data_IF_843739086554
#
_entry.id   IF_843739086554
#
_cell.length_a   1.000
_cell.length_b   1.000
_cell.length_c   1.000
_cell.angle_alpha   90.00
_cell.angle_beta   90.00
_cell.angle_gamma   90.00
#
_symmetry.space_group_name_H-M   'P 1'
#
loop_
_entity.id
_entity.type
_entity.pdbx_description
1 polymer ?
#
# COMPACT_ATOMS: atom_id res chain seq x y z
N UNK A 1 -3.91 0.78 -26.03
CA UNK A 1 -3.83 1.39 -24.85
C UNK A 1 -2.07 1.34 -24.78
N UNK A 2 -1.29 2.49 -24.42
CA UNK A 2 0.15 2.36 -24.05
C UNK A 2 0.04 1.34 -22.95
N UNK A 3 0.73 0.12 -22.40
CA UNK A 3 0.83 -0.17 -20.89
C UNK A 3 1.50 0.59 -20.21
N UNK A 4 1.54 1.44 -18.93
CA UNK A 4 2.21 2.26 -18.40
C UNK A 4 2.26 1.60 -17.17
N UNK A 5 3.50 1.83 -16.05
CA UNK A 5 3.91 1.55 -14.93
C UNK A 5 3.90 2.86 -13.85
N UNK A 6 4.26 2.52 -12.81
CA UNK A 6 5.04 3.60 -12.30
C UNK A 6 6.09 2.84 -11.62
N UNK A 7 7.43 3.25 -11.26
CA UNK A 7 8.55 3.63 -10.83
C UNK A 7 8.93 4.68 -10.02
N UNK A 8 9.90 4.09 -8.60
CA UNK A 8 10.12 5.16 -7.92
C UNK A 8 10.65 4.00 -6.31
N UNK A 9 10.55 4.76 -5.28
CA UNK A 9 11.05 4.29 -4.41
C UNK A 9 10.04 4.49 -3.02
N UNK A 10 9.80 3.38 -2.25
CA UNK A 10 9.13 3.22 -1.02
C UNK A 10 10.30 3.71 0.02
N UNK A 11 9.77 4.22 1.22
CA UNK A 11 10.79 4.37 2.33
C UNK A 11 9.54 4.00 3.33
N UNK A 12 10.09 3.92 4.34
CA UNK A 12 9.84 3.24 5.65
C UNK A 12 10.55 4.11 7.46
N UNK A 13 9.84 4.41 7.83
CA UNK A 13 10.31 5.30 8.78
C UNK A 13 9.80 4.64 10.53
N UNK A 14 10.41 4.11 11.49
CA UNK A 14 10.00 3.79 12.72
C UNK A 14 10.54 4.87 13.32
N UNK A 15 9.82 5.30 14.69
CA UNK A 15 10.29 6.12 15.83
C UNK A 15 10.29 5.84 17.16
N UNK A 16 9.12 5.02 17.16
CA UNK A 16 8.32 4.90 18.77
C UNK A 16 9.90 3.67 19.78
N UNK A 17 10.86 3.24 19.20
CA UNK A 17 11.88 2.37 19.94
C UNK A 17 13.30 2.95 19.64
N UNK A 18 13.79 2.29 18.14
CA UNK A 18 14.88 2.27 17.87
C UNK A 18 14.68 3.24 16.56
N UNK A 19 15.19 4.57 16.23
CA UNK A 19 15.04 5.09 14.77
C UNK A 19 15.86 3.95 13.56
N UNK A 20 14.44 3.44 12.72
CA UNK A 20 14.96 2.79 11.73
C UNK A 20 14.38 2.96 10.39
N UNK A 21 15.22 3.93 9.78
CA UNK A 21 14.84 4.03 8.23
C UNK A 21 15.22 2.61 7.20
N UNK A 22 14.33 2.92 6.30
CA UNK A 22 14.89 1.92 5.22
C UNK A 22 14.12 2.42 3.55
N UNK A 23 14.82 2.58 2.78
CA UNK A 23 14.62 2.79 1.63
C UNK A 23 15.06 1.82 0.45
N UNK A 24 13.72 1.62 -0.57
CA UNK A 24 14.21 0.56 -1.86
C UNK A 24 13.39 1.24 -3.21
N UNK A 25 14.18 0.56 -3.72
CA UNK A 25 12.84 0.42 -4.95
C UNK A 25 12.09 -0.40 -5.12
N UNK A 26 10.92 0.54 -6.14
CA UNK A 26 9.60 -0.17 -6.09
C UNK A 26 9.89 0.19 -7.41
N UNK A 27 8.64 -0.74 -8.38
CA UNK A 27 7.70 -0.71 -9.62
C UNK A 27 6.53 -1.44 -9.28
N UNK A 28 5.41 -0.72 -9.78
CA UNK A 28 4.14 -1.08 -10.24
C UNK A 28 3.12 -1.00 -11.30
N UNK A 29 2.46 -2.18 -11.83
CA UNK A 29 1.84 -2.08 -13.01
C UNK A 29 0.55 -1.11 -12.88
N UNK A 30 0.37 0.16 -13.75
CA UNK A 30 -0.80 0.90 -14.27
C UNK A 30 -1.48 0.47 -15.01
N UNK A 31 -2.88 -0.05 -14.46
CA UNK A 31 -3.82 -0.85 -15.35
C UNK A 31 -5.12 0.60 -15.74
N UNK A 32 -5.78 0.59 -16.89
CA UNK A 32 -7.18 0.77 -16.85
C UNK A 32 -7.79 -0.19 -16.45
N UNK A 33 -8.87 -0.53 -15.82
CA UNK A 33 -10.22 -1.60 -15.44
C UNK A 33 -12.08 -1.03 -16.09
N UNK A 34 -11.19 0.04 -16.64
CA UNK A 34 -12.76 0.93 -16.86
C UNK A 34 -13.81 -0.46 -18.00
N UNK A 35 -13.06 -0.94 -18.54
CA UNK A 35 -13.64 -2.44 -19.37
C UNK A 35 -14.11 -3.24 -18.12
N UNK A 36 -14.03 -3.42 -16.65
CA UNK A 36 -14.43 -4.37 -16.39
C UNK A 36 -15.59 -4.15 -14.92
N UNK A 37 -16.17 -4.51 -14.68
CA UNK A 37 -17.12 -4.62 -13.71
C UNK A 37 -16.78 -4.19 -12.33
N UNK A 38 -15.76 -3.37 -11.99
CA UNK A 38 -15.31 -3.17 -10.81
C UNK A 38 -16.29 -2.80 -9.79
N UNK A 39 -16.87 -3.03 -8.84
CA UNK A 39 -17.84 -2.63 -7.94
C UNK A 39 -17.11 -2.41 -6.52
N UNK A 40 -17.16 -0.84 -6.01
CA UNK A 40 -16.76 -0.87 -4.71
C UNK A 40 -18.16 -0.39 -4.04
N UNK A 41 -17.89 -0.33 -2.75
CA UNK A 41 -19.04 -0.26 -1.71
C UNK A 41 -19.15 1.40 -1.76
N UNK A 42 -18.61 2.24 -2.74
CA UNK A 42 -19.27 3.18 -2.82
C UNK A 42 -20.40 4.15 -3.22
N UNK A 43 -20.85 5.12 -2.47
CA UNK A 43 -22.05 5.93 -2.90
C UNK A 43 -22.32 6.34 -3.84
N UNK A 44 -21.17 6.85 -4.23
CA UNK A 44 -21.15 7.78 -5.49
C UNK A 44 -20.85 7.37 -6.57
N UNK A 45 -21.45 7.30 -8.02
CA UNK A 45 -21.00 6.75 -9.28
C UNK A 45 -19.47 6.60 -9.46
N UNK A 46 -19.18 5.92 -10.08
CA UNK A 46 -17.78 5.97 -10.37
C UNK A 46 -17.59 5.91 -12.15
N UNK A 47 -17.39 6.53 -13.00
CA UNK A 47 -17.14 6.43 -14.31
C UNK A 47 -15.99 5.97 -14.26
N UNK A 48 -14.59 5.85 -14.37
CA UNK A 48 -13.46 4.92 -13.66
C UNK A 48 -12.76 4.48 -13.40
N UNK A 49 -12.35 3.63 -13.58
CA UNK A 49 -11.18 2.91 -12.35
C UNK A 49 -9.67 2.38 -12.93
N UNK A 50 -8.86 3.15 -12.46
CA UNK A 50 -7.18 2.95 -12.57
C UNK A 50 -6.77 2.25 -11.39
N UNK A 51 -5.96 1.26 -11.56
CA UNK A 51 -5.44 0.10 -10.85
C UNK A 51 -4.07 0.57 -11.05
N UNK A 52 -3.31 0.74 -9.44
CA UNK A 52 -1.68 0.56 -9.59
C UNK A 52 -1.63 -0.76 -8.25
N UNK A 53 -0.85 -1.54 -8.84
CA UNK A 53 -1.11 -3.13 -8.53
C UNK A 53 0.72 -3.58 -8.67
N UNK A 54 1.27 -4.53 -8.00
CA UNK A 54 2.51 -5.36 -8.21
C UNK A 54 1.81 -6.61 -8.95
N UNK A 55 2.41 -7.03 -10.04
CA UNK A 55 1.53 -7.90 -11.01
C UNK A 55 2.63 -8.96 -9.93
N UNK A 56 1.91 -10.66 -9.97
CA UNK A 56 2.54 -12.00 -9.96
C UNK A 56 4.13 -11.98 -10.76
N UNK A 57 5.28 -12.54 -10.56
CA UNK A 57 6.39 -12.39 -10.92
C UNK A 57 7.31 -13.69 -10.27
N UNK A 58 7.78 -14.69 -11.05
CA UNK A 58 8.22 -15.64 -11.35
C UNK A 58 7.18 -16.86 -10.52
N UNK A 59 5.66 -16.65 -10.59
CA UNK A 59 5.12 -17.64 -9.66
C UNK A 59 4.94 -17.86 -8.56
N UNK A 60 5.86 -15.68 -8.02
CA UNK A 60 5.38 -15.64 -6.57
C UNK A 60 4.18 -14.08 -6.50
N UNK A 61 3.44 -14.21 -6.18
CA UNK A 61 2.43 -13.35 -5.95
C UNK A 61 2.28 -12.53 -4.98
N UNK A 62 3.40 -12.10 -4.71
CA UNK A 62 3.50 -11.00 -3.30
C UNK A 62 3.47 -9.28 -3.45
N UNK A 63 2.41 -8.91 -3.30
CA UNK A 63 1.73 -7.91 -3.26
C UNK A 63 1.00 -7.05 -1.98
N UNK A 64 1.48 -6.46 -1.50
CA UNK A 64 1.48 -5.90 -0.15
C UNK A 64 -0.03 -4.90 0.24
N UNK A 65 0.07 -3.85 -1.08
CA UNK A 65 -0.93 -3.16 -1.13
C UNK A 65 -1.89 -2.76 -3.01
N UNK A 66 -2.78 -3.04 -2.97
CA UNK A 66 -3.22 -2.09 -4.72
C UNK A 66 -3.79 -1.17 -4.15
N UNK A 67 -4.12 0.28 -4.88
CA UNK A 67 -4.30 1.13 -5.41
C UNK A 67 -5.50 1.26 -6.11
N UNK A 68 -6.68 1.29 -6.21
CA UNK A 68 -7.79 1.72 -7.24
C UNK A 68 -8.51 3.14 -6.93
N UNK A 69 -7.63 4.12 -7.96
CA UNK A 69 -8.10 4.94 -7.67
C UNK A 69 -9.42 5.54 -9.27
N UNK A 70 -10.37 6.02 -8.36
CA UNK A 70 -11.80 6.23 -9.10
C UNK A 70 -12.15 7.82 -9.52
N UNK A 71 -12.64 7.57 -10.59
CA UNK A 71 -13.02 8.44 -11.52
C UNK A 71 -14.79 8.79 -11.52
N UNK A 72 -14.75 10.17 -11.42
CA UNK A 72 -16.12 10.97 -11.98
C UNK A 72 -15.93 10.95 -13.56
N UNK A 73 -16.98 11.29 -14.21
CA UNK A 73 -17.53 12.04 -15.60
C UNK A 73 -16.56 12.67 -15.81
N UNK A 74 -16.32 13.83 -15.14
CA UNK A 74 -15.51 15.05 -14.75
C UNK A 74 -13.69 14.24 -15.16
N UNK A 75 -13.89 13.32 -14.88
CA UNK A 75 -12.10 13.02 -14.75
C UNK A 75 -11.66 13.24 -13.22
N UNK A 76 -12.34 14.03 -12.19
CA UNK A 76 -11.84 14.55 -10.97
C UNK A 76 -11.76 12.75 -9.74
N UNK A 77 -10.96 12.76 -9.23
CA UNK A 77 -10.45 11.88 -8.08
C UNK A 77 -11.65 11.79 -6.95
N UNK A 78 -12.35 10.72 -7.19
CA UNK A 78 -13.61 10.72 -6.15
C UNK A 78 -13.29 10.05 -5.09
N UNK A 79 -12.83 9.05 -5.23
CA UNK A 79 -11.70 7.76 -4.28
C UNK A 79 -10.66 7.30 -4.45
N UNK A 80 -9.78 6.95 -3.58
CA UNK A 80 -8.84 6.03 -3.46
C UNK A 80 -9.45 4.81 -2.37
N UNK A 81 -9.10 3.15 -3.35
CA UNK A 81 -9.36 2.53 -2.36
C UNK A 81 -8.32 2.16 -2.19
N UNK A 82 -7.24 2.06 -1.03
CA UNK A 82 -6.53 0.86 -1.10
C UNK A 82 -6.54 -0.56 -0.05
N UNK A 83 -6.48 -1.49 -0.77
CA UNK A 83 -6.83 -3.06 -0.70
C UNK A 83 -4.86 -3.36 -0.32
N UNK A 84 -5.17 -3.70 1.16
CA UNK A 84 -4.02 -4.14 1.64
C UNK A 84 -4.32 -5.51 2.21
N UNK A 85 -3.12 -6.44 1.76
CA UNK A 85 -3.39 -7.93 1.81
C UNK A 85 -2.33 -7.96 2.99
N UNK A 86 -2.40 -8.80 4.11
CA UNK A 86 -1.82 -9.33 5.02
C UNK A 86 -1.15 -10.61 4.73
N UNK A 87 0.74 -10.56 5.36
CA UNK A 87 1.31 -12.10 4.78
C UNK A 87 1.87 -11.94 5.89
N UNK A 88 1.89 -13.37 6.52
CA UNK A 88 1.00 -14.67 6.00
C UNK A 88 -0.19 -14.96 6.06
N UNK A 89 -0.44 -14.03 7.32
CA UNK A 89 -2.00 -14.36 7.23
C UNK A 89 -2.95 -14.45 6.58
N UNK A 90 -3.01 -13.96 4.93
CA UNK A 90 -3.78 -14.00 3.71
C UNK A 90 -5.15 -13.21 4.22
N UNK A 91 -4.96 -11.81 5.56
CA UNK A 91 -5.92 -11.33 5.41
C UNK A 91 -6.44 -10.18 4.28
N UNK A 92 -7.40 -9.84 4.15
CA UNK A 92 -7.48 -8.49 2.76
C UNK A 92 -8.42 -7.70 3.64
N UNK A 93 -8.26 -6.42 3.37
CA UNK A 93 -9.20 -5.25 3.77
C UNK A 93 -9.29 -4.26 2.48
N UNK A 94 -9.66 -3.47 2.29
CA UNK A 94 -9.63 -1.94 1.30
C UNK A 94 -10.34 -1.46 2.33
N UNK A 95 -9.52 -0.15 2.39
CA UNK A 95 -9.59 1.47 3.09
C UNK A 95 -9.87 2.09 2.12
N UNK A 96 -11.14 2.47 2.12
CA UNK A 96 -11.75 3.84 0.66
C UNK A 96 -11.26 4.98 1.63
N UNK A 97 -10.76 5.65 0.69
CA UNK A 97 -10.19 7.44 1.13
C UNK A 97 -10.66 8.39 -0.05
N UNK A 98 -11.97 9.84 0.56
CA UNK A 98 -12.43 10.54 0.15
C UNK A 98 -11.33 11.18 -1.00
N UNK A 99 -11.32 11.13 -2.05
CA UNK A 99 -10.31 12.21 -2.69
C UNK A 99 -8.71 11.52 -2.37
N UNK A 100 -8.50 10.31 -2.33
CA UNK A 100 -7.39 10.04 -1.64
C UNK A 100 -6.78 10.48 -0.02
N UNK A 101 -7.53 11.22 0.35
CA UNK A 101 -7.30 11.75 2.23
C UNK A 101 -8.27 10.59 3.40
N UNK A 102 -7.70 10.12 4.30
CA UNK A 102 -8.60 10.23 5.61
C UNK A 102 -7.66 10.16 6.28
N UNK A 103 -8.15 9.50 7.58
CA UNK A 103 -7.66 8.81 8.85
C UNK A 103 -8.93 7.40 9.29
N UNK A 104 -8.33 6.40 8.47
CA UNK A 104 -8.90 5.25 8.30
C UNK A 104 -8.32 4.21 9.53
N UNK A 105 -9.59 3.73 10.51
CA UNK A 105 -9.71 3.29 11.77
C UNK A 105 -9.00 1.76 10.78
N UNK A 106 -7.36 1.36 12.00
CA UNK A 106 -6.48 -0.01 11.73
C UNK A 106 -7.65 -0.82 11.38
N UNK A 107 -7.67 -1.85 10.60
CA UNK A 107 -8.83 -2.90 11.07
C UNK A 107 -7.88 -3.97 10.93
N UNK A 108 -6.70 -4.29 10.57
CA UNK A 108 -5.87 -5.64 11.05
C UNK A 108 -4.32 -5.37 11.41
N UNK A 109 -3.59 -6.67 12.31
CA UNK A 109 -2.69 -6.62 12.65
C UNK A 109 -1.49 -6.63 11.60
N UNK A 110 -0.98 -5.74 10.45
CA UNK A 110 -0.35 -5.75 9.07
C UNK A 110 1.15 -5.90 9.77
N UNK A 111 1.66 -5.71 10.70
CA UNK A 111 3.26 -5.82 10.70
C UNK A 111 3.51 -6.04 12.47
N UNK A 112 4.34 -7.38 13.02
CA UNK A 112 4.25 -8.00 14.31
C UNK A 112 5.10 -7.45 15.50
N UNK A 113 5.59 -6.11 14.49
CA UNK A 113 6.11 -4.83 14.98
C UNK A 113 5.33 -3.48 15.32
N UNK A 114 4.11 -3.87 15.34
CA UNK A 114 3.46 -2.56 15.38
C UNK A 114 1.86 -2.63 15.75
N UNK A 115 1.44 -2.58 17.28
CA UNK A 115 0.36 -2.80 18.18
C UNK A 115 -0.97 -2.28 17.30
N UNK A 116 -1.99 -2.56 17.98
CA UNK A 116 -3.74 -2.21 17.01
C UNK A 116 -3.97 -0.69 17.39
N UNK A 117 -3.37 -0.40 18.49
CA UNK A 117 -3.60 0.97 18.78
C UNK A 117 -2.78 2.45 17.98
N UNK A 118 -3.07 2.48 17.26
CA UNK A 118 -2.49 3.11 16.28
C UNK A 118 -3.56 3.96 15.39
N UNK A 119 -3.74 4.82 15.07
CA UNK A 119 -4.15 6.15 14.32
C UNK A 119 -3.66 6.39 13.21
N UNK A 120 -4.21 6.13 11.62
CA UNK A 120 -3.93 6.48 10.50
C UNK A 120 -4.32 7.67 10.04
N UNK A 121 -3.14 8.03 9.22
CA UNK A 121 -3.18 8.73 8.28
C UNK A 121 -2.92 9.06 6.96
N UNK A 122 -3.74 8.92 5.78
CA UNK A 122 -3.71 8.97 4.18
C UNK A 122 -3.47 9.92 3.64
N UNK A 123 -2.90 9.76 2.95
CA UNK A 123 -2.30 10.91 1.63
C UNK A 123 -2.04 10.95 0.79
N UNK A 124 -3.09 10.61 -0.66
CA UNK A 124 -2.55 10.22 -1.93
C UNK A 124 -2.34 11.42 -3.01
N UNK A 125 -1.88 11.26 -3.93
CA UNK A 125 -1.94 11.61 -5.21
C UNK A 125 -3.32 11.22 -6.14
N UNK A 126 -3.32 11.90 -7.10
CA UNK A 126 -3.97 11.56 -8.27
C UNK A 126 -2.73 11.00 -9.51
N UNK A 127 -2.94 9.97 -10.07
CA UNK A 127 -2.48 9.27 -10.50
C UNK A 127 -1.58 10.18 -12.12
N UNK A 128 -0.68 10.90 -11.87
CA UNK A 128 0.12 12.06 -13.25
C UNK A 128 1.21 11.54 -13.58
N UNK A 129 2.23 12.68 -13.76
CA UNK A 129 3.76 12.49 -14.11
C UNK A 129 4.59 11.97 -12.78
N UNK A 130 3.54 11.90 -11.84
CA UNK A 130 4.21 11.92 -10.64
C UNK A 130 2.43 11.13 -9.83
N UNK A 131 3.29 10.39 -8.71
CA UNK A 131 2.23 9.59 -7.76
C UNK A 131 2.95 9.37 -6.65
N UNK A 132 2.44 9.89 -5.22
CA UNK A 132 2.51 9.63 -3.70
C UNK A 132 1.34 8.87 -3.11
N UNK A 133 1.71 8.44 -2.74
CA UNK A 133 1.12 7.74 -1.45
C UNK A 133 2.25 8.04 0.40
N UNK A 134 1.28 8.55 0.93
CA UNK A 134 1.96 8.57 2.62
C UNK A 134 1.00 8.05 3.25
N UNK A 135 1.25 6.84 4.46
CA UNK A 135 0.66 6.80 5.81
C UNK A 135 1.22 7.06 6.52
N UNK A 136 0.69 7.85 7.49
CA UNK A 136 1.49 8.22 8.52
C UNK A 136 1.09 6.83 9.66
N UNK A 137 0.96 6.56 11.15
CA UNK A 137 0.51 5.89 11.82
C UNK A 137 1.15 6.71 13.77
N UNK A 138 -0.14 7.24 14.30
CA UNK A 138 0.57 7.91 15.36
C UNK A 138 -0.31 6.86 16.63
N UNK A 139 0.30 6.93 17.29
CA UNK A 139 0.04 5.86 18.54
C UNK A 139 0.39 7.34 19.69
N UNK A 140 -0.63 7.80 20.40
CA UNK A 140 -0.76 8.45 22.02
C UNK A 140 -0.16 9.91 21.42
N UNK A 141 -0.41 10.02 19.91
CA UNK A 141 -0.37 11.48 19.34
C UNK A 141 0.98 11.62 19.08
N UNK A 142 2.11 10.87 18.85
CA UNK A 142 3.09 10.87 18.49
C UNK A 142 2.90 9.84 16.95
N UNK A 143 4.04 10.68 16.14
CA UNK A 143 4.63 9.71 15.01
C UNK A 143 5.00 8.75 14.94
N UNK A 144 4.45 6.84 15.32
CA UNK A 144 5.26 6.39 15.69
C UNK A 144 5.82 5.61 14.48
N UNK A 145 5.18 5.49 13.15
CA UNK A 145 5.38 5.23 11.69
C UNK A 145 5.13 5.93 10.79
N UNK A 146 6.00 5.90 9.38
CA UNK A 146 5.71 6.42 8.28
C UNK A 146 6.26 5.60 6.72
N UNK A 147 4.90 5.75 6.24
CA UNK A 147 5.47 4.64 4.73
C UNK A 147 5.01 6.06 3.61
N UNK A 148 6.33 6.05 2.40
CA UNK A 148 5.97 7.16 1.48
C UNK A 148 6.31 6.10 0.78
N UNK A 149 5.46 6.15 -0.46
CA UNK A 149 5.40 5.54 -1.79
C UNK A 149 6.02 7.19 -2.48
N UNK A 150 7.18 7.11 -3.45
CA UNK A 150 7.01 8.44 -4.49
C UNK A 150 7.37 8.00 -5.59
N UNK A 151 6.67 7.87 -6.72
CA UNK A 151 7.03 6.93 -8.00
C UNK A 151 6.43 8.21 -9.20
N UNK A 152 7.33 7.63 -10.15
CA UNK A 152 7.04 8.35 -11.88
C UNK A 152 6.15 7.81 -12.59
N UNK A 153 5.97 8.47 -13.36
CA UNK A 153 5.11 7.65 -14.83
C UNK A 153 6.26 7.28 -15.56
N UNK A 154 6.23 5.71 -16.03
CA UNK A 154 7.09 5.04 -17.05
C UNK A 154 6.23 4.47 -17.97
N UNK A 155 6.63 4.64 -19.61
CA UNK A 155 6.80 3.75 -20.59
C UNK A 155 6.96 1.95 -19.76
N UNK A 156 5.92 0.87 -20.20
CA UNK A 156 5.86 0.03 -19.74
C UNK A 156 7.33 -0.39 -19.98
N UNK A 157 8.13 -1.40 -19.41
CA UNK A 157 9.49 -2.08 -19.04
C UNK A 157 8.95 -3.51 -18.60
N UNK A 158 8.47 -4.27 -18.56
CA UNK A 158 8.88 -5.96 -18.29
C UNK A 158 10.21 -6.01 -17.30
N UNK A 159 10.99 -5.86 -17.44
CA UNK A 159 12.68 -5.77 -16.80
C UNK A 159 12.30 -5.01 -15.54
N UNK A 160 11.52 -4.13 -15.67
CA UNK A 160 11.07 -3.28 -14.06
C UNK A 160 10.16 -4.66 -13.31
N UNK A 161 9.39 -5.36 -13.90
CA UNK A 161 8.67 -6.00 -13.19
C UNK A 161 9.03 -7.17 -12.44
N UNK A 162 10.13 -7.87 -13.08
CA UNK A 162 10.11 -9.29 -13.45
C UNK A 162 10.71 -9.13 -12.09
N UNK A 163 10.66 -9.95 -10.89
CA UNK A 163 11.57 -10.52 -9.37
C UNK A 163 11.01 -9.37 -8.85
N UNK A 164 10.16 -8.36 -9.12
CA UNK A 164 9.73 -6.65 -7.88
C UNK A 164 8.70 -7.40 -6.62
N UNK A 165 7.96 -8.95 -6.73
CA UNK A 165 7.40 -9.28 -5.90
C UNK A 165 8.31 -9.91 -4.99
N UNK A 166 9.22 -11.06 -5.96
CA UNK A 166 10.09 -11.34 -5.27
C UNK A 166 11.06 -10.83 -4.16
N UNK A 167 11.61 -9.86 -4.77
CA UNK A 167 12.78 -8.14 -4.38
C UNK A 167 11.96 -8.17 -2.79
N UNK A 168 10.53 -7.48 -3.54
CA UNK A 168 9.79 -6.96 -2.21
C UNK A 168 9.40 -8.06 -0.99
N UNK A 169 9.24 -8.95 -1.67
CA UNK A 169 9.25 -9.96 -0.27
C UNK A 169 10.27 -10.26 0.25
N UNK A 170 11.63 -10.62 0.24
CA UNK A 170 12.67 -10.53 0.44
C UNK A 170 12.89 -9.37 1.53
N UNK A 171 12.88 -8.22 1.26
CA UNK A 171 13.12 -6.87 1.54
C UNK A 171 11.71 -7.17 2.95
N UNK A 172 10.72 -6.84 2.93
CA UNK A 172 10.08 -6.96 4.02
C UNK A 172 10.56 -8.22 5.08
N UNK A 173 10.76 -9.15 4.55
CA UNK A 173 11.25 -10.21 5.60
C UNK A 173 12.71 -9.77 6.53
N UNK A 174 13.28 -9.29 5.43
CA UNK A 174 14.86 -8.68 5.71
C UNK A 174 14.58 -7.64 7.00
N UNK A 175 13.52 -6.57 6.63
CA UNK A 175 13.54 -5.58 7.65
C UNK A 175 12.98 -6.41 8.67
N UNK A 176 11.67 -7.32 8.78
CA UNK A 176 10.99 -7.92 10.04
C UNK A 176 12.30 -7.92 10.69
N UNK A 177 13.30 -8.92 10.25
CA UNK A 177 14.58 -9.65 11.23
C UNK A 177 15.59 -8.16 11.39
N UNK A 178 15.77 -7.33 10.81
CA UNK A 178 16.68 -6.33 11.34
C UNK A 178 15.59 -5.55 12.60
N UNK A 179 14.31 -5.58 12.61
CA UNK A 179 13.70 -5.07 13.92
C UNK A 179 13.53 -5.90 14.72
N UNK A 180 14.05 -7.18 14.48
CA UNK A 180 13.71 -8.34 15.59
C UNK A 180 15.28 -8.25 16.45
N UNK A 181 15.95 -8.22 16.10
CA UNK A 181 17.69 -7.88 16.62
C UNK A 181 17.96 -6.62 16.84
N UNK A 182 17.13 -5.59 16.37
CA UNK A 182 17.20 -4.37 17.11
C UNK A 182 16.34 -4.60 18.81
N UNK A 183 15.68 -5.18 18.79
CA UNK A 183 14.71 -5.47 19.88
C UNK A 183 13.10 -5.06 19.45
N UNK A 184 13.29 -4.61 18.83
CA UNK A 184 11.66 -3.96 18.30
C UNK A 184 10.45 -5.19 18.96
N UNK A 185 9.69 -4.68 20.28
CA UNK A 185 8.15 -5.40 20.84
C UNK A 185 7.77 -6.21 19.74
N UNK A 186 7.21 -7.22 19.86
CA UNK A 186 6.63 -8.25 19.40
C UNK A 186 5.20 -8.17 19.81
N UNK A 187 4.16 -7.93 19.10
CA UNK A 187 2.81 -8.14 19.38
C UNK A 187 2.55 -9.33 18.35
N UNK A 188 1.59 -10.47 18.72
CA UNK A 188 1.13 -11.32 18.75
C UNK A 188 0.31 -11.02 17.57
N UNK A 189 -0.42 -11.65 16.77
CA UNK A 189 -1.49 -11.55 15.49
C UNK A 189 -2.43 -11.82 16.59
N UNK A 190 -3.76 -10.92 16.80
CA UNK A 190 -4.98 -11.45 16.92
C UNK A 190 -5.39 -12.20 16.61
N UNK A 191 -5.99 -13.21 17.23
CA UNK A 191 -6.80 -14.84 16.55
C UNK A 191 -8.22 -13.93 16.59
N UNK A 192 -8.25 -14.53 15.45
CA UNK A 192 -9.88 -14.40 15.20
C UNK A 192 -10.60 -14.88 16.03
N UNK A 193 -11.57 -13.86 16.84
CA UNK A 193 -12.51 -14.60 17.64
C UNK A 193 -13.27 -15.43 17.04
N UNK A 194 -13.45 -17.31 17.90
CA UNK A 194 -14.30 -17.67 17.23
C UNK A 194 -15.88 -17.36 17.04
N UNK A 195 -16.39 -16.93 15.82
CA UNK A 195 -17.78 -16.87 15.86
C UNK A 195 -18.55 -18.39 15.85
#
# INVERSE_FOLDING_TARGET
MTATMYAGTIRHRRFAVRSHEFRHRIAFAYLDLDALPVRFGVPEPIASVKLLTMPRSLGVGFNPVSFYYCFDDGGELTHLVAEVTNTPWGERHAYVLPQGKGSPEKAFHVSPFMGMDHEYEVRATAPGETLSVHIASHRAGELAFDATLNLRRRPYRRSRLLGASVRTLLLIYAHAIALKLKGAPYFPHPRPEAS
#
